data_IF_565252186554
#
_entry.id   IF_565252186554
#
_cell.length_a   1.000
_cell.length_b   1.000
_cell.length_c   1.000
_cell.angle_alpha   90.00
_cell.angle_beta   90.00
_cell.angle_gamma   90.00
#
_symmetry.space_group_name_H-M   'P 1'
#
loop_
_entity.id
_entity.type
_entity.pdbx_description
1 polymer ?
#
# COMPACT_ATOMS: atom_id res chain seq x y z
N UNK A 1 5.41 4.12 -18.60
CA UNK A 1 5.08 2.76 -18.62
C UNK A 1 3.60 2.06 -19.44
N UNK A 2 3.83 1.47 -20.42
CA UNK A 2 2.84 0.77 -20.89
C UNK A 2 2.28 -0.48 -20.19
N UNK A 3 0.80 -0.41 -20.51
CA UNK A 3 0.01 -1.35 -19.52
C UNK A 3 0.86 -2.59 -19.86
N UNK A 4 1.34 -3.34 -20.57
CA UNK A 4 2.45 -4.57 -20.55
C UNK A 4 3.29 -4.51 -19.44
N UNK A 5 3.89 -3.51 -19.24
CA UNK A 5 5.11 -3.20 -18.51
C UNK A 5 4.39 -2.91 -17.15
N UNK A 6 3.33 -2.12 -16.91
CA UNK A 6 2.66 -1.76 -15.66
C UNK A 6 2.28 -3.38 -15.27
N UNK A 7 1.51 -4.22 -15.70
CA UNK A 7 0.83 -5.32 -15.34
C UNK A 7 2.18 -6.54 -15.19
N UNK A 8 3.37 -6.54 -15.78
CA UNK A 8 4.58 -7.31 -15.65
C UNK A 8 5.24 -6.71 -14.41
N UNK A 9 5.27 -5.65 -13.60
CA UNK A 9 5.73 -4.69 -12.74
C UNK A 9 4.94 -5.20 -11.32
N UNK A 10 3.79 -5.21 -11.74
CA UNK A 10 2.26 -5.63 -10.91
C UNK A 10 2.70 -7.39 -10.52
N UNK A 11 2.94 -8.01 -10.99
CA UNK A 11 2.73 -9.40 -11.20
C UNK A 11 4.14 -9.57 -10.40
N UNK A 12 4.83 -8.72 -10.28
CA UNK A 12 6.47 -9.48 -10.27
C UNK A 12 6.39 -8.76 -8.36
N UNK A 13 6.02 -7.77 -8.14
CA UNK A 13 5.53 -7.08 -6.70
C UNK A 13 4.71 -8.17 -6.29
N UNK A 14 3.55 -8.86 -6.73
CA UNK A 14 2.53 -9.48 -5.96
C UNK A 14 3.09 -10.65 -5.18
N UNK A 15 4.06 -11.16 -6.22
CA UNK A 15 4.59 -12.31 -5.80
C UNK A 15 5.84 -12.31 -5.36
N UNK A 16 6.76 -11.28 -5.43
CA UNK A 16 7.46 -11.20 -3.92
C UNK A 16 6.81 -11.27 -2.41
N UNK A 17 5.86 -10.30 -2.64
CA UNK A 17 4.76 -10.18 -1.60
C UNK A 17 4.55 -11.35 -0.73
N UNK A 18 3.76 -12.41 -1.75
CA UNK A 18 3.26 -13.69 -1.66
C UNK A 18 4.38 -14.41 -0.83
N UNK A 19 5.64 -13.76 -1.54
CA UNK A 19 6.74 -14.97 -0.39
C UNK A 19 6.99 -14.61 0.67
N UNK A 20 7.22 -13.05 0.66
CA UNK A 20 7.58 -12.45 1.84
C UNK A 20 6.51 -12.49 3.38
N UNK A 21 5.13 -12.83 2.85
CA UNK A 21 3.92 -13.28 3.55
C UNK A 21 3.80 -14.46 4.23
N UNK A 22 4.45 -15.51 4.15
CA UNK A 22 4.72 -17.01 4.17
C UNK A 22 5.50 -16.60 5.73
N UNK A 23 6.57 -15.59 5.63
CA UNK A 23 7.51 -15.62 6.81
C UNK A 23 6.79 -14.40 7.86
N UNK A 24 6.51 -13.27 7.88
CA UNK A 24 5.77 -12.46 8.44
C UNK A 24 4.53 -12.90 8.74
N UNK A 25 3.40 -13.48 8.55
CA UNK A 25 2.52 -14.29 9.27
C UNK A 25 3.24 -15.44 9.91
N UNK A 26 4.09 -16.01 9.73
CA UNK A 26 4.50 -16.45 11.57
C UNK A 26 4.25 -16.22 12.84
N UNK A 27 4.22 -14.54 12.50
CA UNK A 27 4.09 -14.04 13.81
C UNK A 27 2.61 -13.60 14.11
N UNK A 28 2.42 -14.21 15.32
CA UNK A 28 1.18 -14.25 15.75
C UNK A 28 0.30 -12.91 15.64
N UNK A 29 0.62 -11.81 16.39
CA UNK A 29 -0.09 -10.46 16.07
C UNK A 29 -0.56 -10.26 14.48
N UNK A 30 0.83 -10.34 13.45
CA UNK A 30 -0.01 -9.95 12.23
C UNK A 30 -0.67 -10.53 12.18
N UNK A 31 -0.84 -12.25 11.84
CA UNK A 31 -1.80 -13.21 11.62
C UNK A 31 -2.91 -12.84 12.13
N UNK A 32 -3.26 -12.53 13.14
CA UNK A 32 -4.72 -12.34 13.88
C UNK A 32 -5.31 -11.34 13.55
N UNK A 33 -4.80 -9.64 12.74
CA UNK A 33 -5.31 -8.91 12.27
C UNK A 33 -6.15 -8.87 11.47
N UNK A 34 -6.10 -10.18 10.59
CA UNK A 34 -7.46 -10.32 9.24
C UNK A 34 -7.00 -12.18 8.94
N UNK A 35 -6.84 -12.57 10.50
CA UNK A 35 -6.86 -14.15 10.22
C UNK A 35 -5.98 -14.47 9.07
N UNK A 36 -4.73 -14.00 8.62
CA UNK A 36 -4.21 -13.79 7.31
C UNK A 36 -4.88 -13.72 6.14
N UNK A 37 -5.61 -12.55 6.08
CA UNK A 37 -6.03 -12.42 5.09
C UNK A 37 -5.40 -10.91 4.71
N UNK A 38 -4.78 -10.70 3.83
CA UNK A 38 -4.10 -9.50 3.56
C UNK A 38 -4.60 -9.05 1.91
N UNK A 39 -4.22 -7.62 1.77
CA UNK A 39 -4.44 -7.12 0.06
C UNK A 39 -3.65 -6.30 -0.32
N UNK A 40 -2.77 -6.12 -1.36
CA UNK A 40 -1.65 -5.68 -1.86
C UNK A 40 -2.84 -3.98 -3.25
N UNK A 41 -2.43 -3.47 -2.88
CA UNK A 41 -3.13 -2.43 -4.67
C UNK A 41 -1.70 -1.44 -4.74
N UNK A 42 -1.96 -1.82 -6.13
CA UNK A 42 -0.73 -0.60 -6.94
C UNK A 42 -1.42 -0.10 -7.86
N UNK A 43 -0.87 1.20 -7.75
CA UNK A 43 -1.28 1.54 -8.58
C UNK A 43 -0.76 2.99 -9.41
N UNK A 44 0.15 3.03 -10.86
CA UNK A 44 0.70 4.38 -11.21
C UNK A 44 0.10 5.69 -11.41
N UNK A 45 0.68 6.66 -12.12
CA UNK A 45 0.57 7.92 -12.21
C UNK A 45 -0.78 8.54 -12.99
N UNK A 46 -1.35 7.12 -13.62
CA UNK A 46 -2.51 7.68 -14.22
C UNK A 46 -3.98 6.97 -13.42
N UNK A 47 -3.71 6.02 -12.14
CA UNK A 47 -4.65 5.65 -11.87
C UNK A 47 -4.94 4.39 -11.93
N UNK A 48 -4.22 4.04 -13.17
CA UNK A 48 -4.32 2.50 -13.21
C UNK A 48 -4.09 1.49 -11.84
N UNK A 49 -4.96 0.80 -11.50
CA UNK A 49 -4.53 -0.11 -10.32
C UNK A 49 -4.84 -1.49 -10.69
N UNK A 50 -3.92 -2.02 -9.71
CA UNK A 50 -4.01 -3.60 -9.81
C UNK A 50 -3.76 -4.01 -8.72
N UNK A 51 -4.90 -4.86 -8.12
CA UNK A 51 -5.25 -5.35 -6.36
C UNK A 51 -4.88 -7.17 -6.40
N UNK A 52 -3.97 -7.28 -5.57
CA UNK A 52 -3.93 -8.77 -5.28
C UNK A 52 -4.51 -9.06 -4.05
N UNK A 53 -5.11 -10.35 -3.86
CA UNK A 53 -5.53 -10.43 -2.36
C UNK A 53 -5.04 -11.87 -1.85
N UNK A 54 -4.71 -12.16 -0.86
CA UNK A 54 -4.04 -13.32 -0.16
C UNK A 54 -4.80 -13.93 1.16
N UNK A 55 -4.81 -15.25 1.11
CA UNK A 55 -5.43 -15.83 2.15
C UNK A 55 -6.93 -16.65 1.45
N UNK A 56 -7.94 -17.18 2.29
CA UNK A 56 -8.97 -17.60 1.61
C UNK A 56 -10.56 -16.94 2.37
N UNK A 57 -10.07 -16.02 2.80
CA UNK A 57 -11.66 -16.37 3.58
C UNK A 57 -12.30 -14.55 2.44
N UNK A 58 -13.34 -14.59 1.62
CA UNK A 58 -13.67 -13.43 1.04
C UNK A 58 -13.96 -12.04 1.75
N UNK A 59 -14.51 -12.68 3.07
CA UNK A 59 -14.96 -11.55 4.05
C UNK A 59 -14.16 -10.38 4.41
N UNK A 60 -12.93 -11.49 4.89
CA UNK A 60 -11.93 -10.67 5.65
C UNK A 60 -11.21 -10.18 4.28
N UNK A 61 -11.10 -10.81 2.99
CA UNK A 61 -10.41 -10.49 2.14
C UNK A 61 -11.42 -9.00 1.62
N UNK A 62 -12.39 -8.57 1.33
CA UNK A 62 -13.33 -7.80 1.01
C UNK A 62 -13.18 -5.63 1.78
N UNK A 63 -12.56 -6.56 3.17
CA UNK A 63 -11.96 -5.46 4.23
C UNK A 63 -10.83 -5.09 3.82
N UNK A 64 -9.73 -5.48 3.98
CA UNK A 64 -8.38 -5.35 3.72
C UNK A 64 -8.29 -4.81 2.23
N UNK A 65 -8.91 -5.57 1.45
CA UNK A 65 -8.81 -4.90 -0.36
C UNK A 65 -9.92 -3.21 -0.25
N UNK A 66 -10.52 -3.22 0.87
CA UNK A 66 -11.28 -1.81 1.01
C UNK A 66 -10.08 -0.84 1.21
N UNK A 67 -9.92 -1.26 2.48
CA UNK A 67 -8.75 -0.49 3.09
C UNK A 67 -7.28 -0.24 2.46
N UNK A 68 -6.89 -1.55 1.43
CA UNK A 68 -5.50 -1.16 0.93
C UNK A 68 -5.68 0.23 -0.35
N UNK A 69 -6.77 -0.51 -1.20
CA UNK A 69 -7.58 0.38 -2.07
C UNK A 69 -7.79 2.48 -1.76
N UNK A 70 -8.25 1.95 -0.01
CA UNK A 70 -8.08 3.50 0.18
C UNK A 70 -7.03 4.10 0.63
N UNK A 71 -5.92 3.46 1.09
CA UNK A 71 -4.34 4.00 1.41
C UNK A 71 -4.29 4.20 -0.09
N UNK A 72 -4.02 3.24 -0.88
CA UNK A 72 -3.65 3.56 -2.34
C UNK A 72 -4.29 5.38 -3.10
N UNK A 73 -5.71 5.55 -3.10
CA UNK A 73 -6.44 6.58 -3.69
C UNK A 73 -5.70 8.23 -2.63
N UNK A 74 -5.66 7.60 -1.25
CA UNK A 74 -5.14 8.67 -0.52
C UNK A 74 -3.79 9.18 -0.91
N UNK A 75 -2.90 8.01 -0.96
CA UNK A 75 -1.68 8.37 -1.43
C UNK A 75 -1.27 9.28 -2.64
N UNK A 76 -2.18 8.73 -4.01
CA UNK A 76 -1.88 8.69 -5.02
C UNK A 76 -2.46 10.31 -5.03
N UNK A 77 -4.05 10.75 -4.21
CA UNK A 77 -4.41 12.25 -4.55
C UNK A 77 -3.08 13.38 -3.58
N UNK A 78 -2.58 12.95 -2.31
CA UNK A 78 -2.08 13.95 -1.76
C UNK A 78 -0.34 13.84 -1.95
N UNK A 79 -0.17 12.73 -2.86
CA UNK A 79 1.40 12.55 -2.76
C UNK A 79 2.19 12.30 -1.11
N UNK A 80 1.52 11.88 0.24
CA UNK A 80 2.22 11.52 1.36
C UNK A 80 1.53 10.28 1.88
N UNK A 81 2.46 9.03 2.17
CA UNK A 81 2.62 8.17 2.80
C UNK A 81 1.36 8.36 3.95
N UNK A 82 0.62 7.39 4.08
CA UNK A 82 -0.87 7.38 5.15
C UNK A 82 -0.46 7.82 6.38
N UNK A 83 0.36 7.02 7.26
CA UNK A 83 0.58 7.94 8.01
C UNK A 83 1.09 9.23 8.46
N UNK A 84 2.30 9.61 7.62
CA UNK A 84 2.48 10.88 7.31
C UNK A 84 1.61 11.60 7.16
N UNK A 85 0.64 11.76 6.16
CA UNK A 85 -0.39 12.89 5.84
C UNK A 85 -1.52 12.67 7.27
N UNK A 86 -1.85 11.67 7.70
CA UNK A 86 -2.60 11.89 8.76
C UNK A 86 -2.09 12.94 9.94
N UNK A 87 -0.58 12.77 10.63
CA UNK A 87 0.49 13.56 11.23
C UNK A 87 0.30 14.94 10.73
N UNK A 88 0.23 15.13 9.52
CA UNK A 88 0.30 16.49 9.31
C UNK A 88 -1.05 17.29 9.39
N UNK A 89 -1.95 16.16 8.77
CA UNK A 89 -3.49 17.19 9.40
C UNK A 89 -4.04 17.01 10.69
N UNK A 90 -3.33 16.56 11.47
CA UNK A 90 -3.80 16.74 12.70
C UNK A 90 -2.78 17.89 13.68
N UNK A 91 -2.03 18.20 13.25
CA UNK A 91 -0.58 18.69 13.46
C UNK A 91 -0.96 20.36 12.81
N UNK A 92 -1.91 20.34 12.31
CA UNK A 92 -2.42 21.39 11.58
C UNK A 92 -1.75 22.30 10.48
N UNK A 93 -0.39 21.07 9.98
CA UNK A 93 0.78 21.94 8.59
C UNK A 93 0.16 21.47 7.43
N UNK A 94 -1.14 20.64 6.76
CA UNK A 94 -1.75 20.94 5.69
C UNK A 94 -3.13 20.46 6.22
N UNK A 95 -4.33 21.44 5.20
CA UNK A 95 -5.19 20.49 5.33
C UNK A 95 -6.05 19.66 4.75
N UNK A 96 -6.79 18.93 4.93
CA UNK A 96 -7.33 17.52 4.04
C UNK A 96 -8.22 18.34 3.20
N UNK A 97 -9.01 19.32 3.20
CA UNK A 97 -10.07 20.56 2.54
C UNK A 97 -9.47 20.37 1.03
N UNK A 98 -7.74 21.08 1.35
CA UNK A 98 -7.22 21.13 -0.24
C UNK A 98 -7.46 19.94 -1.20
N UNK A 99 -7.66 18.82 -0.90
CA UNK A 99 -7.52 17.80 -1.51
C UNK A 99 -8.93 16.81 -1.45
N UNK A 100 -9.89 17.72 -1.34
CA UNK A 100 -11.08 17.14 -0.73
C UNK A 100 -11.63 15.94 -0.33
N UNK A 101 -10.64 16.18 1.02
CA UNK A 101 -10.69 14.83 2.04
C UNK A 101 -11.53 15.25 3.04
N UNK A 102 -12.49 14.85 4.03
CA UNK A 102 -12.89 15.19 5.27
C UNK A 102 -12.01 14.22 5.68
N UNK A 103 -12.52 14.15 7.69
CA UNK A 103 -11.35 13.59 8.57
C UNK A 103 -12.28 12.16 8.38
N UNK A 104 -13.58 12.13 8.04
CA UNK A 104 -14.25 10.74 8.36
C UNK A 104 -13.57 9.42 7.30
N UNK A 105 -13.23 10.55 5.97
CA UNK A 105 -12.74 9.83 4.81
C UNK A 105 -11.04 9.48 4.85
N UNK A 106 -10.55 10.22 5.75
CA UNK A 106 -8.88 9.71 5.84
C UNK A 106 -8.63 9.15 7.01
N UNK A 107 -7.37 8.34 5.75
CA UNK A 107 -6.94 7.11 6.12
C UNK A 107 -5.55 6.94 6.70
N UNK A 108 -5.91 7.31 8.06
CA UNK A 108 -4.31 7.64 8.73
C UNK A 108 -3.51 5.79 9.21
N UNK A 109 -4.22 5.23 8.73
CA UNK A 109 -3.39 3.51 9.47
C UNK A 109 -2.18 3.31 8.01
N UNK A 110 -1.07 3.11 8.76
CA UNK A 110 0.31 2.92 7.67
C UNK A 110 0.05 1.82 7.08
N UNK A 111 0.87 2.07 5.70
CA UNK A 111 0.51 1.18 4.66
C UNK A 111 0.31 1.70 3.51
N UNK A 112 0.43 2.73 2.97
CA UNK A 112 0.03 3.38 1.85
C UNK A 112 1.66 4.64 1.67
N UNK A 113 2.12 4.10 0.76
CA UNK A 113 3.62 4.85 0.27
C UNK A 113 3.51 5.46 -1.52
N UNK A 114 4.35 6.06 -1.35
CA UNK A 114 4.53 6.35 -3.12
C UNK A 114 5.99 5.69 -2.82
N UNK A 115 6.29 5.22 -4.43
CA UNK A 115 7.29 4.87 -4.72
C UNK A 115 7.52 5.59 -6.19
N UNK A 116 9.10 5.23 -6.74
CA UNK A 116 9.25 5.01 -7.86
C UNK A 116 9.76 4.00 -8.57
N UNK A 117 9.75 3.92 -9.69
CA UNK A 117 10.46 3.05 -10.78
C UNK A 117 11.85 3.20 -11.42
N UNK A 118 12.92 2.13 -11.53
CA UNK A 118 13.72 2.58 -11.92
C UNK A 118 14.53 3.29 -13.26
N UNK A 119 13.13 3.74 -14.00
CA UNK A 119 12.79 4.57 -14.90
C UNK A 119 12.10 6.19 -14.16
N UNK A 120 12.29 6.55 -13.31
CA UNK A 120 11.43 7.61 -12.27
C UNK A 120 9.91 7.96 -12.25
N UNK A 121 9.35 6.49 -13.04
CA UNK A 121 7.96 6.94 -13.31
C UNK A 121 7.39 6.41 -11.38
N UNK A 122 6.40 7.31 -11.27
CA UNK A 122 5.77 7.52 -9.96
C UNK A 122 4.57 5.97 -9.98
N UNK A 123 4.54 5.21 -8.53
CA UNK A 123 3.89 4.19 -8.44
C UNK A 123 3.76 4.49 -7.09
N UNK A 124 2.23 3.99 -6.70
CA UNK A 124 1.69 4.06 -5.29
C UNK A 124 1.45 2.79 -4.80
N UNK A 125 2.14 2.23 -3.90
CA UNK A 125 1.54 0.98 -3.04
C UNK A 125 1.18 1.03 -1.90
N UNK A 126 0.37 0.29 -2.25
CA UNK A 126 -0.57 0.13 -0.18
C UNK A 126 -0.70 -1.24 -0.06
N UNK A 127 -0.48 -1.66 1.05
CA UNK A 127 -0.95 -3.20 2.04
C UNK A 127 -1.82 -2.88 3.14
N UNK A 128 -2.68 -3.86 3.34
CA UNK A 128 -3.89 -3.77 4.33
C UNK A 128 -4.04 -5.40 5.04
N UNK A 129 -3.41 -5.24 5.78
CA UNK A 129 -3.76 -6.55 6.84
C UNK A 129 -3.04 -7.63 7.89
N UNK A 130 -1.95 -6.69 8.33
CA UNK A 130 -1.16 -6.69 9.47
C UNK A 130 -1.36 -5.57 10.25
N UNK A 131 -0.38 -5.50 11.44
CA UNK A 131 -0.19 -4.50 12.13
C UNK A 131 0.99 -3.11 11.13
N UNK A 132 0.47 -2.20 11.00
CA UNK A 132 0.34 -1.19 10.07
C UNK A 132 2.10 -0.45 10.20
N UNK A 133 2.95 -1.38 11.01
CA UNK A 133 4.64 -1.17 10.90
C UNK A 133 4.77 -1.99 9.68
N UNK A 134 4.23 -3.36 9.72
CA UNK A 134 4.31 -5.30 9.04
C UNK A 134 3.83 -4.28 8.05
N UNK A 135 2.56 -3.39 7.27
CA UNK A 135 2.10 -3.08 5.95
C UNK A 135 3.09 -2.07 5.54
N UNK A 136 3.31 -1.36 5.95
CA UNK A 136 4.94 -0.93 5.26
C UNK A 136 6.01 -1.57 5.38
N UNK A 137 6.24 -2.23 6.48
CA UNK A 137 7.74 -3.44 6.38
C UNK A 137 7.82 -4.31 4.83
N UNK A 138 6.81 -4.43 4.61
CA UNK A 138 6.36 -5.82 3.52
C UNK A 138 6.99 -5.22 2.30
N UNK A 139 6.53 -3.86 2.22
CA UNK A 139 6.49 -3.11 1.04
C UNK A 139 8.21 -2.57 0.81
N UNK A 140 8.92 -2.11 1.84
CA UNK A 140 10.40 -2.03 1.96
C UNK A 140 11.04 -3.27 1.49
N UNK A 141 10.90 -4.70 2.46
CA UNK A 141 11.19 -5.43 1.74
C UNK A 141 11.46 -6.19 0.28
N UNK A 142 9.65 -5.98 -0.54
CA UNK A 142 9.80 -6.31 -1.71
C UNK A 142 10.61 -5.09 -2.57
N UNK A 143 10.97 -3.88 -2.22
CA UNK A 143 11.47 -2.96 -2.71
C UNK A 143 13.16 -3.60 -2.85
N UNK A 144 13.59 -3.78 -1.72
CA UNK A 144 14.95 -4.02 -1.44
C UNK A 144 15.21 -5.55 -2.59
N UNK A 145 14.25 -6.23 -2.31
CA UNK A 145 14.57 -7.45 -3.21
C UNK A 145 14.75 -7.45 -4.52
N UNK A 146 13.83 -6.74 -5.33
CA UNK A 146 13.35 -6.97 -6.45
C UNK A 146 14.58 -5.88 -6.99
N UNK A 147 14.86 -4.43 -6.41
CA UNK A 147 15.12 -3.41 -7.00
C UNK A 147 14.91 -2.64 -7.86
N UNK A 148 13.43 -3.08 -8.43
CA UNK A 148 12.75 -2.73 -9.56
C UNK A 148 11.92 -1.31 -9.40
N UNK A 149 12.42 -0.98 -7.91
CA UNK A 149 11.49 0.08 -7.71
C UNK A 149 11.88 0.60 -6.24
N UNK A 150 11.70 1.68 -5.29
CA UNK A 150 12.26 2.28 -4.68
C UNK A 150 11.14 3.23 -3.92
N UNK A 151 11.63 2.67 -2.51
CA UNK A 151 10.17 3.85 -2.06
C UNK A 151 10.18 5.11 -1.58
N UNK A 152 9.34 6.23 -2.23
CA UNK A 152 10.30 8.16 -1.77
C UNK A 152 10.01 7.84 0.20
N UNK A 153 11.69 8.80 0.15
CA UNK A 153 10.87 9.04 1.83
C UNK A 153 10.42 10.61 1.59
N UNK A 154 9.42 10.62 3.05
CA UNK A 154 9.11 12.07 2.61
C UNK A 154 9.52 12.57 4.18
#
# INVERSE_FOLDING_TARGET
MNVLEFQSLCNSISDEVARLLVEVLKAPEDFKASDGNCALCIMNAAGETSMRLYGNNPVRQRQTAFNAHKKALQVWLTGYATGTFEKLVYTDQVSEKQFGLSRPELIGWLGGVEAKTQSGERLILAFSGMRGEQDVGILHQAAEKLKTFSIVKH
#
